data_IF_472713230474
#
_entry.id   IF_472713230474
#
_cell.length_a   1.000
_cell.length_b   1.000
_cell.length_c   1.000
_cell.angle_alpha   90.00
_cell.angle_beta   90.00
_cell.angle_gamma   90.00
#
_symmetry.space_group_name_H-M   'P 1'
#
loop_
_entity.id
_entity.type
_entity.pdbx_description
1 polymer ?
#
# COMPACT_ATOMS: atom_id res chain seq x y z
N UNK A 1 -14.37 -21.71 4.30
CA UNK A 1 -12.55 -21.36 4.50
C UNK A 1 -12.57 -21.46 5.34
N UNK A 2 -11.47 -22.26 6.07
CA UNK A 2 -10.71 -21.90 7.19
C UNK A 2 -9.61 -20.65 7.34
N UNK A 3 -9.19 -20.52 9.09
CA UNK A 3 -8.95 -19.94 9.66
C UNK A 3 -7.58 -19.43 8.64
N UNK A 4 -6.75 -20.42 8.77
CA UNK A 4 -5.63 -20.17 8.13
C UNK A 4 -5.78 -20.16 6.67
N UNK A 5 -6.56 -20.13 5.92
CA UNK A 5 -6.86 -19.75 4.52
C UNK A 5 -6.80 -18.17 4.50
N UNK A 6 -7.57 -17.96 5.05
CA UNK A 6 -8.11 -16.05 5.57
C UNK A 6 -6.90 -15.44 5.49
N UNK A 7 -6.05 -16.14 6.76
CA UNK A 7 -4.81 -15.00 7.15
C UNK A 7 -3.41 -15.12 5.96
N UNK A 8 -3.31 -15.89 4.97
CA UNK A 8 -2.72 -15.87 4.13
C UNK A 8 -2.86 -14.80 3.24
N UNK A 9 -4.13 -14.32 3.51
CA UNK A 9 -4.20 -13.21 2.66
C UNK A 9 -4.63 -11.67 3.41
N UNK A 10 -3.83 -11.32 4.52
CA UNK A 10 -3.74 -10.36 5.00
C UNK A 10 -2.36 -9.81 5.61
N UNK A 11 -2.31 -8.79 5.32
CA UNK A 11 -1.50 -7.95 5.55
C UNK A 11 -1.62 -7.32 6.37
N UNK A 12 -0.88 -7.92 7.88
CA UNK A 12 -0.54 -7.78 9.14
C UNK A 12 0.12 -6.19 9.25
N UNK A 13 -0.80 -5.10 9.82
CA UNK A 13 -0.68 -4.04 9.41
C UNK A 13 -0.60 -3.66 10.81
N UNK A 14 0.48 -2.22 11.25
CA UNK A 14 0.93 -0.97 12.11
C UNK A 14 1.02 -0.15 11.63
N UNK A 15 0.44 1.20 11.59
CA UNK A 15 0.80 2.30 10.87
C UNK A 15 0.36 3.22 11.95
N UNK A 16 0.10 3.41 13.16
CA UNK A 16 0.13 4.42 13.71
C UNK A 16 1.55 5.50 13.66
N UNK A 17 1.12 6.53 13.96
CA UNK A 17 2.37 7.58 13.71
C UNK A 17 3.04 7.82 15.06
N UNK A 18 2.60 6.93 16.11
CA UNK A 18 3.33 6.44 17.60
C UNK A 18 4.25 5.07 17.50
N UNK A 19 4.05 4.48 16.16
CA UNK A 19 4.67 3.19 16.13
C UNK A 19 6.06 3.01 16.82
N UNK A 20 6.37 1.88 17.40
CA UNK A 20 7.76 2.12 17.97
C UNK A 20 8.52 0.63 17.35
N UNK A 21 9.85 0.45 17.57
CA UNK A 21 10.71 -0.92 17.07
C UNK A 21 9.72 -2.29 17.76
N UNK A 22 9.75 -2.15 18.66
CA UNK A 22 9.39 -3.08 19.78
C UNK A 22 7.79 -3.55 19.44
N UNK A 23 6.92 -2.98 19.38
CA UNK A 23 5.73 -2.95 18.47
C UNK A 23 5.90 -3.51 17.14
N UNK A 24 6.65 -2.87 16.42
CA UNK A 24 6.66 -3.51 14.93
C UNK A 24 7.50 -4.69 15.01
N UNK A 25 8.16 -4.96 15.64
CA UNK A 25 8.92 -6.75 15.95
C UNK A 25 8.11 -7.65 16.86
N UNK A 26 7.06 -7.21 17.69
CA UNK A 26 6.14 -8.25 17.38
C UNK A 26 4.99 -8.23 16.64
N UNK A 27 4.62 -7.06 15.80
CA UNK A 27 3.82 -7.49 14.78
C UNK A 27 4.84 -8.61 13.59
N UNK A 28 5.83 -8.59 13.52
CA UNK A 28 6.70 -9.39 13.02
C UNK A 28 6.78 -10.88 13.36
N UNK A 29 6.83 -10.62 14.61
CA UNK A 29 6.47 -12.43 15.66
C UNK A 29 5.05 -13.08 15.19
N UNK A 30 4.44 -12.20 15.31
CA UNK A 30 3.17 -12.75 14.95
C UNK A 30 2.20 -13.13 13.67
N UNK A 31 3.08 -12.27 13.18
CA UNK A 31 3.14 -12.52 11.35
C UNK A 31 3.55 -13.99 10.74
N UNK A 32 4.60 -13.80 11.48
CA UNK A 32 5.41 -15.14 11.28
C UNK A 32 4.06 -16.54 11.71
N UNK A 33 4.27 -16.12 13.37
CA UNK A 33 3.78 -17.65 13.75
C UNK A 33 2.45 -17.82 12.98
N UNK A 34 1.93 -16.94 12.72
CA UNK A 34 0.23 -16.95 12.21
C UNK A 34 0.24 -16.93 10.42
N UNK A 35 1.23 -17.28 9.83
CA UNK A 35 1.32 -17.35 8.47
C UNK A 35 0.68 -16.48 7.75
N UNK A 36 0.83 -14.98 7.96
CA UNK A 36 -0.03 -13.78 7.28
C UNK A 36 0.70 -13.28 5.71
N UNK A 37 0.44 -13.02 4.68
CA UNK A 37 0.73 -12.56 3.54
C UNK A 37 1.51 -11.62 3.68
N UNK A 38 1.52 -10.53 4.62
CA UNK A 38 2.78 -9.96 4.68
C UNK A 38 2.80 -9.07 6.23
N UNK A 39 3.82 -8.46 6.68
CA UNK A 39 3.59 -6.96 7.60
C UNK A 39 3.61 -5.73 6.72
N UNK A 40 2.57 -5.05 7.11
CA UNK A 40 2.37 -3.63 6.85
C UNK A 40 2.87 -2.29 7.52
N UNK A 41 4.29 -1.97 7.49
CA UNK A 41 4.47 -1.33 8.53
C UNK A 41 5.13 0.21 7.69
N UNK A 42 5.15 1.36 8.70
CA UNK A 42 5.82 3.07 8.21
C UNK A 42 6.97 2.20 7.75
N UNK A 43 7.47 3.39 6.50
CA UNK A 43 8.62 3.43 5.40
C UNK A 43 10.16 3.34 6.31
N UNK A 44 9.96 4.06 7.42
CA UNK A 44 11.39 4.21 8.51
C UNK A 44 12.04 2.91 8.96
N UNK A 45 10.82 1.76 9.27
CA UNK A 45 11.26 0.56 9.84
C UNK A 45 11.47 -0.63 8.73
N UNK A 46 11.08 -0.86 7.30
CA UNK A 46 11.78 -1.21 6.36
C UNK A 46 12.91 -1.99 6.50
N UNK A 47 13.98 -1.16 6.38
CA UNK A 47 15.07 -1.98 6.43
C UNK A 47 15.22 -2.56 7.90
N UNK A 48 15.12 -2.52 8.96
CA UNK A 48 15.23 -2.91 10.09
C UNK A 48 14.14 -4.33 9.99
N UNK A 49 13.24 -4.08 10.05
CA UNK A 49 12.10 -4.99 10.03
C UNK A 49 13.01 -6.32 9.00
N UNK A 50 13.30 -5.89 7.46
CA UNK A 50 13.73 -6.87 6.43
C UNK A 50 14.90 -7.38 6.96
N UNK A 51 15.71 -7.11 8.05
CA UNK A 51 17.10 -7.71 8.73
C UNK A 51 16.29 -8.62 9.29
N UNK A 52 15.31 -8.52 10.43
CA UNK A 52 14.98 -8.98 11.50
C UNK A 52 14.35 -10.19 10.65
N UNK A 53 12.75 -9.95 9.71
CA UNK A 53 12.34 -11.43 9.35
C UNK A 53 12.91 -11.81 8.19
N UNK A 54 14.23 -11.37 7.36
CA UNK A 54 14.87 -11.97 6.71
C UNK A 54 13.91 -12.61 5.43
N UNK A 55 14.00 -13.99 5.46
CA UNK A 55 12.68 -14.57 3.95
C UNK A 55 11.84 -15.32 4.99
N UNK A 56 11.61 -15.11 6.04
CA UNK A 56 10.48 -15.74 6.93
C UNK A 56 8.89 -15.01 6.62
N UNK A 57 9.12 -13.62 6.38
CA UNK A 57 7.66 -12.87 5.89
C UNK A 57 7.99 -11.82 4.78
N UNK A 58 7.28 -11.14 4.08
CA UNK A 58 7.22 -10.58 3.27
C UNK A 58 7.03 -8.66 4.10
N UNK A 59 7.68 -8.25 3.76
CA UNK A 59 7.84 -6.61 4.54
C UNK A 59 6.97 -5.83 3.16
N UNK A 60 5.66 -5.36 3.69
CA UNK A 60 5.28 -4.62 3.08
C UNK A 60 4.99 -2.85 3.51
N UNK A 61 5.48 -2.10 2.76
CA UNK A 61 5.37 -0.90 3.52
C UNK A 61 4.36 0.48 2.05
N UNK A 62 4.07 1.39 2.70
CA UNK A 62 3.31 2.74 2.44
C UNK A 62 3.90 4.02 1.71
N UNK A 63 3.33 4.29 0.78
CA UNK A 63 3.91 5.24 -0.46
C UNK A 63 3.18 6.56 -0.56
N UNK A 64 3.34 7.60 0.12
CA UNK A 64 2.62 9.03 0.02
C UNK A 64 1.05 9.00 1.20
N UNK A 65 1.95 7.97 1.78
CA UNK A 65 0.60 8.10 2.60
C UNK A 65 0.21 9.07 4.03
N UNK A 66 -1.02 8.96 4.54
CA UNK A 66 -1.93 8.32 4.04
C UNK A 66 -2.86 9.43 3.22
N UNK A 67 -2.19 10.70 2.46
CA UNK A 67 -3.45 11.40 2.46
C UNK A 67 -3.31 11.70 0.45
N UNK A 68 -2.15 10.88 -0.49
CA UNK A 68 -2.24 10.95 -1.59
C UNK A 68 -1.42 12.05 -1.95
N UNK A 69 -1.27 12.97 -1.71
CA UNK A 69 -1.40 14.53 -2.45
C UNK A 69 0.46 14.36 -2.27
N UNK A 70 0.94 14.10 -2.07
CA UNK A 70 2.54 14.47 -2.38
C UNK A 70 2.53 14.38 -3.80
N UNK A 71 3.65 15.38 -4.50
CA UNK A 71 4.19 15.51 -5.86
C UNK A 71 4.68 13.97 -6.21
N UNK A 72 4.28 13.31 -7.65
CA UNK A 72 4.87 12.46 -8.16
C UNK A 72 6.00 11.85 -7.82
N UNK A 73 7.21 12.97 -8.27
CA UNK A 73 8.59 12.84 -7.86
C UNK A 73 8.79 12.19 -6.28
N UNK A 74 8.05 12.76 -5.38
CA UNK A 74 8.46 12.36 -3.99
C UNK A 74 7.58 11.01 -3.61
N UNK A 75 6.89 10.38 -4.34
CA UNK A 75 6.61 9.39 -4.03
C UNK A 75 7.42 8.19 -5.04
N UNK A 76 7.56 8.74 -6.28
CA UNK A 76 8.93 7.74 -6.80
C UNK A 76 10.19 7.78 -5.69
N UNK A 77 10.86 8.76 -5.19
CA UNK A 77 11.75 8.52 -4.49
C UNK A 77 11.71 7.90 -3.43
N UNK A 78 10.57 8.00 -2.59
CA UNK A 78 9.95 6.99 -1.57
C UNK A 78 9.68 5.88 -1.91
N UNK A 79 9.20 5.38 -2.53
CA UNK A 79 9.29 3.49 -3.54
C UNK A 79 10.41 3.40 -3.23
N UNK A 80 11.42 4.22 -4.35
CA UNK A 80 12.74 3.71 -4.59
C UNK A 80 13.92 3.73 -3.23
N UNK A 81 13.27 3.94 -2.16
CA UNK A 81 14.25 4.13 -0.79
C UNK A 81 13.26 2.92 -0.11
N UNK A 82 12.08 2.68 -0.40
CA UNK A 82 11.71 1.65 0.19
C UNK A 82 11.88 0.31 -0.51
N UNK A 83 12.32 -0.11 -1.56
CA UNK A 83 12.65 -0.76 -2.67
C UNK A 83 13.82 -1.20 -1.95
N UNK A 84 15.25 -0.26 -1.96
CA UNK A 84 16.47 -0.41 -1.29
C UNK A 84 16.42 -0.66 -0.08
N UNK A 85 15.79 -0.35 1.14
CA UNK A 85 15.79 -0.62 2.01
C UNK A 85 15.33 -2.29 2.39
N UNK A 86 14.92 -2.84 1.04
CA UNK A 86 14.11 -4.51 1.09
C UNK A 86 12.95 -4.49 1.60
N UNK A 87 12.13 -3.30 1.16
CA UNK A 87 10.46 -3.28 1.02
C UNK A 87 10.54 -4.35 -0.48
N UNK A 88 9.28 -5.82 0.00
CA UNK A 88 9.13 -6.65 -0.88
C UNK A 88 7.75 -6.25 -1.65
N UNK A 89 6.95 -5.27 -1.18
CA UNK A 89 5.72 -4.90 -1.48
C UNK A 89 5.60 -3.14 -1.14
N UNK A 90 5.00 -2.47 -1.80
CA UNK A 90 4.91 -0.60 -1.96
C UNK A 90 3.03 -0.81 -1.97
N UNK A 91 2.39 -0.11 -0.69
CA UNK A 91 1.09 0.27 -1.02
C UNK A 91 1.21 1.82 -1.26
N UNK A 92 0.56 2.47 -2.73
CA UNK A 92 1.15 4.06 -2.91
C UNK A 92 -0.81 4.41 -2.80
N UNK A 93 -1.14 5.05 -2.37
CA UNK A 93 -2.00 6.24 -2.13
C UNK A 93 -2.08 7.02 -3.51
N UNK A 94 -3.47 7.19 -3.97
CA UNK A 94 -3.43 8.19 -4.97
C UNK A 94 -3.51 9.04 -4.91
N UNK A 95 -3.67 10.34 -5.86
CA UNK A 95 -4.21 11.59 -5.55
C UNK A 95 -5.07 12.12 -5.41
N UNK A 96 -6.28 12.48 -4.44
CA UNK A 96 -8.01 12.28 -4.22
C UNK A 96 -8.24 13.72 -4.95
N UNK A 97 -7.60 14.68 -5.15
CA UNK A 97 -7.67 16.04 -5.35
C UNK A 97 -7.70 15.73 -7.06
N UNK A 98 -7.03 15.10 -7.56
CA UNK A 98 -7.13 14.64 -8.90
C UNK A 98 -8.37 13.75 -9.58
N UNK A 99 -8.72 12.75 -9.09
CA UNK A 99 -9.94 12.38 -9.20
C UNK A 99 -11.29 13.61 -9.43
N UNK A 100 -10.96 14.55 -8.25
CA UNK A 100 -12.20 15.02 -7.86
C UNK A 100 -11.82 16.39 -9.47
N UNK A 101 -10.88 16.66 -10.13
CA UNK A 101 -10.63 17.64 -11.22
C UNK A 101 -10.90 16.50 -12.75
N UNK A 102 -11.30 15.38 -12.20
CA UNK A 102 -11.14 14.52 -13.13
C UNK A 102 -9.84 13.65 -14.21
N UNK A 103 -8.62 14.37 -13.57
CA UNK A 103 -7.25 14.41 -13.97
C UNK A 103 -6.68 12.75 -14.39
N UNK A 104 -7.58 11.92 -14.75
CA UNK A 104 -7.31 10.53 -14.48
C UNK A 104 -6.44 10.21 -15.03
N UNK A 105 -6.02 10.77 -16.75
CA UNK A 105 -4.64 10.27 -17.15
C UNK A 105 -3.41 10.56 -16.35
N UNK A 106 -3.58 11.42 -15.51
CA UNK A 106 -2.43 12.09 -14.64
C UNK A 106 -1.77 11.23 -13.71
N UNK A 107 -3.22 10.89 -12.99
CA UNK A 107 -3.11 9.57 -11.92
C UNK A 107 -2.82 8.02 -12.93
N UNK A 108 -2.87 7.44 -13.59
CA UNK A 108 -2.61 6.51 -14.86
C UNK A 108 -0.80 6.97 -14.44
N UNK A 109 -0.49 8.26 -15.15
CA UNK A 109 0.75 8.03 -14.93
C UNK A 109 1.76 8.19 -13.78
N UNK A 110 1.21 8.78 -13.25
CA UNK A 110 1.40 8.70 -11.39
C UNK A 110 1.88 7.09 -11.38
N UNK A 111 0.72 6.53 -11.08
CA UNK A 111 1.21 5.36 -10.88
C UNK A 111 1.86 4.45 -11.92
N UNK A 112 1.93 4.84 -12.78
CA UNK A 112 3.50 4.44 -13.83
C UNK A 112 4.60 4.18 -13.33
N UNK A 113 4.58 5.67 -13.23
CA UNK A 113 5.79 6.20 -12.99
C UNK A 113 6.39 5.63 -11.19
N UNK A 114 5.81 5.41 -10.33
CA UNK A 114 5.69 4.69 -8.86
C UNK A 114 5.91 3.08 -9.09
N UNK A 115 4.87 2.57 -10.02
CA UNK A 115 5.56 1.07 -10.51
C UNK A 115 6.95 0.85 -11.07
N UNK A 116 7.32 1.78 -11.98
CA UNK A 116 8.71 1.59 -12.87
C UNK A 116 10.16 1.84 -11.25
N UNK A 117 9.48 2.38 -10.67
CA UNK A 117 10.65 2.60 -9.35
C UNK A 117 10.39 1.23 -8.45
N UNK A 118 8.77 0.83 -8.24
CA UNK A 118 9.25 -0.49 -7.86
C UNK A 118 9.86 -1.25 -8.25
N UNK A 119 10.25 -1.61 -9.71
CA UNK A 119 10.78 -2.24 -10.16
C UNK A 119 9.81 -3.52 -10.39
N UNK A 120 10.52 -4.84 -9.99
CA UNK A 120 10.03 -6.36 -9.56
C UNK A 120 9.01 -6.65 -8.52
N UNK A 121 9.02 -5.52 -7.70
CA UNK A 121 8.10 -5.62 -6.71
C UNK A 121 6.54 -5.59 -6.59
N UNK A 122 5.76 -6.38 -5.60
CA UNK A 122 4.39 -6.00 -5.79
C UNK A 122 3.99 -4.24 -5.26
N UNK A 123 3.14 -3.78 -6.31
CA UNK A 123 2.73 -2.39 -6.17
C UNK A 123 1.10 -2.26 -6.37
N UNK A 124 0.91 -2.10 -4.63
CA UNK A 124 -1.03 -1.73 -4.83
C UNK A 124 -1.39 -0.42 -4.53
N UNK A 125 -2.66 -0.23 -5.00
CA UNK A 125 -2.65 1.28 -5.08
C UNK A 125 -3.79 1.51 -4.24
N UNK A 126 -4.13 2.36 -3.52
CA UNK A 126 -5.13 2.54 -2.47
C UNK A 126 -5.96 3.68 -3.18
N UNK A 127 -7.30 3.61 -3.19
CA UNK A 127 -8.21 4.56 -4.08
C UNK A 127 -8.88 5.12 -3.04
N UNK A 128 -8.67 4.98 -1.58
CA UNK A 128 -9.45 5.73 -0.75
C UNK A 128 -10.80 5.76 -0.82
N UNK A 129 -12.06 4.43 -1.20
CA UNK A 129 -13.21 4.94 -1.76
C UNK A 129 -14.11 5.01 -1.24
N UNK A 130 -13.87 5.42 0.11
CA UNK A 130 -14.99 6.11 1.13
C UNK A 130 -14.99 7.90 0.69
N UNK A 131 -14.11 8.42 0.13
CA UNK A 131 -14.17 9.57 -0.54
C UNK A 131 -14.55 9.86 -2.25
N UNK A 132 -14.62 8.61 -2.72
CA UNK A 132 -15.41 8.29 -4.66
C UNK A 132 -16.85 8.51 -4.66
N UNK A 133 -17.10 8.99 -5.61
CA UNK A 133 -18.49 8.30 -6.35
C UNK A 133 -18.48 6.75 -6.98
N UNK A 134 -19.68 6.29 -7.26
CA UNK A 134 -19.74 4.96 -7.97
C UNK A 134 -18.26 5.10 -8.93
N UNK A 135 -19.27 5.71 -10.13
CA UNK A 135 -18.09 6.37 -11.37
C UNK A 135 -16.62 6.49 -11.48
N UNK A 136 -16.66 7.70 -9.94
CA UNK A 136 -14.80 7.94 -9.72
C UNK A 136 -14.27 6.76 -9.06
N UNK A 137 -14.82 5.50 -8.59
CA UNK A 137 -14.37 4.31 -8.46
C UNK A 137 -13.71 3.58 -9.83
N UNK A 138 -14.73 3.57 -10.16
CA UNK A 138 -15.08 3.14 -11.81
C UNK A 138 -13.32 3.42 -12.72
N UNK A 139 -14.04 4.74 -12.50
CA UNK A 139 -12.21 5.19 -13.25
C UNK A 139 -11.04 5.09 -12.56
N UNK A 140 -11.11 4.73 -11.24
CA UNK A 140 -9.74 3.90 -11.15
C UNK A 140 -9.11 3.33 -11.38
N UNK A 141 -10.58 2.47 -11.03
CA UNK A 141 -10.22 0.95 -11.99
C UNK A 141 -9.31 0.35 -12.85
N UNK A 142 -10.03 1.77 -13.97
CA UNK A 142 -9.41 1.22 -14.66
C UNK A 142 -8.12 2.20 -15.32
N UNK A 143 -7.85 3.22 -14.44
CA UNK A 143 -6.47 3.91 -14.42
C UNK A 143 -5.36 2.92 -14.00
N UNK A 144 -5.62 1.98 -13.31
CA UNK A 144 -4.94 1.09 -12.02
C UNK A 144 -4.63 -0.07 -13.35
N UNK A 145 -5.66 -0.60 -13.78
CA UNK A 145 -5.19 -1.37 -14.56
C UNK A 145 -4.60 -1.31 -16.28
N UNK A 146 -4.39 -0.19 -16.58
CA UNK A 146 -4.06 0.74 -17.57
C UNK A 146 -2.88 0.71 -17.19
N UNK A 147 -2.58 0.81 -16.00
CA UNK A 147 -1.02 1.40 -15.52
C UNK A 147 -0.30 -0.03 -15.47
N UNK A 148 -1.42 -1.13 -15.57
CA UNK A 148 -0.81 -2.61 -15.34
C UNK A 148 -0.34 -2.77 -13.98
N UNK A 149 -1.28 -2.46 -12.88
CA UNK A 149 -0.87 -2.78 -11.51
C UNK A 149 -2.36 -3.89 -11.54
N UNK A 150 -2.03 -4.88 -10.74
CA UNK A 150 -2.82 -6.08 -10.54
C UNK A 150 -3.64 -5.92 -9.11
N UNK A 151 -3.37 -5.55 -8.21
CA UNK A 151 -3.65 -4.60 -7.19
C UNK A 151 -4.30 -3.59 -6.74
N UNK A 152 -5.63 -3.37 -6.36
CA UNK A 152 -6.42 -1.89 -5.96
C UNK A 152 -6.42 -2.46 -4.39
N UNK A 153 -6.59 -1.17 -3.90
CA UNK A 153 -7.18 -1.65 -2.28
C UNK A 153 -8.04 -0.41 -2.31
N UNK A 154 -9.17 -0.44 -1.13
CA UNK A 154 -10.28 0.39 -0.86
C UNK A 154 -9.26 1.58 -0.26
N UNK A 155 -9.03 1.36 0.56
CA UNK A 155 -8.81 1.88 2.02
C UNK A 155 -7.33 1.93 2.79
N UNK A 156 -6.98 3.43 3.15
CA UNK A 156 -5.97 3.34 4.16
C UNK A 156 -6.24 2.77 5.55
N UNK A 157 -7.30 3.16 6.06
CA UNK A 157 -7.40 2.87 7.40
C UNK A 157 -7.75 4.57 8.15
N UNK A 158 -7.19 5.30 7.66
CA UNK A 158 -7.35 6.46 8.43
C UNK A 158 -8.22 7.52 7.73
N UNK A 159 -9.11 7.11 6.30
CA UNK A 159 -10.35 8.07 6.03
C UNK A 159 -11.39 7.95 6.87
N UNK A 160 -12.65 8.46 6.39
CA UNK A 160 -13.89 8.86 7.13
C UNK A 160 -14.28 7.47 7.21
N UNK A 161 -14.25 6.38 6.47
CA UNK A 161 -14.83 4.91 6.18
C UNK A 161 -13.85 4.07 5.61
N UNK A 162 -14.37 2.71 6.13
CA UNK A 162 -13.58 1.79 5.33
C UNK A 162 -14.16 1.33 4.15
N UNK A 163 -13.71 -0.17 3.60
CA UNK A 163 -14.64 -0.91 2.55
C UNK A 163 -15.91 -1.72 3.31
N UNK A 164 -16.86 -1.26 1.53
CA UNK A 164 -17.83 -2.08 1.86
C UNK A 164 -18.28 -2.86 0.85
N UNK A 165 -19.25 -4.01 1.45
CA UNK A 165 -19.80 -5.41 0.08
C UNK A 165 -20.12 -4.24 -1.52
N UNK A 166 -20.35 -3.09 -1.67
CA UNK A 166 -20.27 -2.21 -2.76
C UNK A 166 -19.40 -2.10 -3.52
N UNK A 167 -18.44 -2.20 -2.74
CA UNK A 167 -17.13 -1.32 -3.27
C UNK A 167 -16.23 -2.22 -4.57
#
# INVERSE_FOLDING_TARGET
>A
MEMQEILRHVDHTLLSQTATWEEIKTLCDDAIAYGTASVCIPPSYVKQAKAYVKERMTVCTVIGFPNGYNTTAAKVFETAEAVKDGADEVDMVINMGWVKDREYGRITQEIRSVKEAAGSRILKVIIEACFLKEEEKIRMCEAVTEAGVVFIKTSTGFGSGGATFED
#
